data_IF_870788777180
#
_entry.id   IF_870788777180
#
_cell.length_a   1.000
_cell.length_b   1.000
_cell.length_c   1.000
_cell.angle_alpha   90.00
_cell.angle_beta   90.00
_cell.angle_gamma   90.00
#
_symmetry.space_group_name_H-M   'P 1'
#
loop_
_entity.id
_entity.type
_entity.pdbx_description
1 polymer ?
#
# COMPACT_ATOMS: atom_id res chain seq x y z
N UNK A 1 -47.59 -42.80 43.53
CA UNK A 1 -47.27 -41.46 42.38
C UNK A 1 -45.89 -41.33 42.54
N UNK A 2 -45.13 -41.29 41.49
CA UNK A 2 -44.00 -41.47 40.83
C UNK A 2 -43.86 -40.12 40.38
N UNK A 3 -42.79 -39.69 41.01
CA UNK A 3 -42.28 -38.48 40.66
C UNK A 3 -41.08 -38.81 39.35
N UNK A 4 -40.90 -38.46 37.78
CA UNK A 4 -39.56 -38.65 37.52
C UNK A 4 -38.67 -37.81 37.44
N UNK A 5 -37.14 -38.23 37.91
CA UNK A 5 -36.32 -37.23 37.56
C UNK A 5 -36.12 -36.69 36.31
N UNK A 6 -35.52 -35.05 35.86
CA UNK A 6 -35.04 -34.68 35.61
C UNK A 6 -33.83 -34.30 34.92
N UNK A 7 -33.02 -35.20 34.10
CA UNK A 7 -31.48 -35.17 34.09
C UNK A 7 -31.35 -34.08 33.02
N UNK A 8 -30.47 -32.90 33.62
CA UNK A 8 -30.13 -31.82 33.26
C UNK A 8 -28.91 -32.14 32.62
N UNK A 9 -28.50 -32.29 31.36
CA UNK A 9 -27.39 -32.39 30.65
C UNK A 9 -26.64 -31.36 29.86
N UNK A 10 -25.78 -31.04 30.68
CA UNK A 10 -24.60 -30.03 30.68
C UNK A 10 -24.11 -29.94 29.08
N UNK A 11 -24.29 -29.00 28.62
CA UNK A 11 -23.59 -28.79 26.93
C UNK A 11 -22.94 -28.27 27.33
N UNK A 12 -21.58 -28.73 27.20
CA UNK A 12 -20.45 -27.95 27.07
C UNK A 12 -20.40 -27.46 25.98
N UNK A 13 -20.35 -25.90 25.47
CA UNK A 13 -19.68 -25.52 24.65
C UNK A 13 -18.50 -25.23 24.09
N UNK A 14 -17.72 -26.23 23.58
CA UNK A 14 -16.71 -25.91 23.29
C UNK A 14 -16.10 -24.79 22.02
N UNK A 15 -15.92 -23.96 22.33
CA UNK A 15 -15.80 -22.43 21.16
C UNK A 15 -14.32 -22.95 20.49
N UNK A 16 -14.60 -23.82 19.51
CA UNK A 16 -13.72 -24.06 18.10
C UNK A 16 -13.36 -22.69 17.85
N UNK A 17 -12.43 -21.90 17.81
CA UNK A 17 -11.74 -21.29 17.24
C UNK A 17 -11.16 -21.46 15.75
N UNK A 18 -12.04 -21.63 15.07
CA UNK A 18 -12.28 -21.90 13.40
C UNK A 18 -10.91 -20.47 13.56
N UNK A 19 -9.94 -20.72 13.21
CA UNK A 19 -8.86 -19.92 12.32
C UNK A 19 -9.34 -20.00 11.11
N UNK A 20 -9.81 -18.86 10.27
CA UNK A 20 -10.16 -18.85 9.21
C UNK A 20 -8.75 -18.66 8.07
N UNK A 21 -8.21 -19.79 8.26
CA UNK A 21 -6.95 -20.04 6.82
C UNK A 21 -7.98 -19.82 5.82
N UNK A 22 -7.68 -18.61 4.78
CA UNK A 22 -8.50 -19.01 3.70
C UNK A 22 -7.55 -19.52 2.56
N UNK A 23 -7.80 -21.21 2.18
CA UNK A 23 -6.84 -21.28 1.42
C UNK A 23 -7.30 -20.35 0.11
N UNK A 24 -6.43 -19.89 -0.70
CA UNK A 24 -6.28 -18.90 -2.18
C UNK A 24 -6.60 -20.46 -3.07
N UNK A 25 -7.70 -20.22 -3.90
CA UNK A 25 -7.50 -20.89 -5.13
C UNK A 25 -7.14 -19.96 -6.26
N UNK A 26 -5.92 -20.64 -6.56
CA UNK A 26 -4.94 -20.26 -7.88
C UNK A 26 -5.54 -20.16 -8.95
N UNK A 27 -6.20 -18.85 -9.31
CA UNK A 27 -6.06 -18.25 -10.51
C UNK A 27 -5.43 -17.04 -11.16
N UNK A 28 -4.41 -17.53 -11.66
CA UNK A 28 -3.11 -16.47 -11.96
C UNK A 28 -1.88 -16.93 -10.90
N UNK A 29 -0.98 -17.20 -11.36
CA UNK A 29 0.30 -17.54 -10.21
C UNK A 29 0.58 -16.18 -9.65
N UNK A 30 0.10 -16.27 -8.69
CA UNK A 30 0.55 -15.10 -7.33
C UNK A 30 1.72 -15.85 -6.75
N UNK A 31 2.85 -15.76 -6.64
CA UNK A 31 3.51 -16.19 -6.01
C UNK A 31 3.54 -16.04 -4.15
N UNK A 32 2.44 -16.95 -3.52
CA UNK A 32 2.70 -16.12 -1.96
C UNK A 32 4.43 -16.25 -1.21
N UNK A 33 4.62 -15.42 -0.81
CA UNK A 33 5.77 -15.06 0.08
C UNK A 33 5.48 -15.80 1.23
N UNK A 34 6.38 -16.68 2.03
CA UNK A 34 6.63 -17.78 3.31
C UNK A 34 6.33 -16.67 4.11
N UNK A 35 5.27 -16.39 4.88
CA UNK A 35 5.18 -15.54 6.56
C UNK A 35 5.59 -15.92 7.69
N UNK A 36 6.22 -17.30 7.41
CA UNK A 36 6.85 -18.13 8.67
C UNK A 36 8.51 -17.59 8.80
N UNK A 37 9.36 -17.23 7.81
CA UNK A 37 10.60 -17.04 8.23
C UNK A 37 11.43 -16.01 8.32
N UNK A 38 10.86 -14.55 8.32
CA UNK A 38 11.40 -13.70 8.97
C UNK A 38 11.91 -13.80 10.36
N UNK A 39 13.12 -13.29 10.75
CA UNK A 39 13.73 -13.04 11.99
C UNK A 39 12.98 -12.29 13.13
N UNK A 40 13.06 -12.42 13.80
CA UNK A 40 12.06 -11.84 15.21
C UNK A 40 12.30 -10.26 15.47
N UNK A 41 12.95 -10.21 14.97
CA UNK A 41 13.39 -8.52 14.83
C UNK A 41 13.86 -7.52 13.76
N UNK A 42 12.91 -7.98 12.92
CA UNK A 42 12.72 -7.21 11.54
C UNK A 42 12.24 -5.60 12.19
N UNK A 43 13.05 -4.56 11.49
CA UNK A 43 13.03 -3.21 11.74
C UNK A 43 11.88 -2.51 11.59
N UNK A 44 11.86 -2.70 10.64
CA UNK A 44 10.22 -2.33 9.97
C UNK A 44 8.89 -3.33 9.11
N UNK A 45 7.94 -2.77 9.28
CA UNK A 45 6.69 -3.42 9.25
C UNK A 45 6.37 -3.87 7.53
N UNK A 46 5.58 -4.19 7.27
CA UNK A 46 5.10 -4.22 5.96
C UNK A 46 3.60 -4.57 6.20
N UNK A 47 2.88 -4.65 5.65
CA UNK A 47 1.54 -4.86 5.72
C UNK A 47 0.18 -4.55 4.52
N UNK A 48 1.03 -5.09 3.60
CA UNK A 48 0.13 -5.37 2.63
C UNK A 48 -0.93 -6.81 2.67
N UNK A 49 -2.22 -6.37 1.99
CA UNK A 49 -2.94 -7.87 1.94
C UNK A 49 -3.67 -7.46 0.81
N UNK A 50 -3.79 -8.71 -0.24
CA UNK A 50 -4.72 -8.69 -1.21
C UNK A 50 -5.92 -9.07 -1.03
N UNK A 51 -6.26 -9.27 -0.22
CA UNK A 51 -7.93 -9.33 0.31
C UNK A 51 -8.88 -7.75 0.46
N UNK A 52 -9.92 -7.69 -0.78
CA UNK A 52 -10.30 -6.45 -0.18
C UNK A 52 -11.45 -7.01 0.65
N UNK A 53 -11.80 -6.11 1.37
CA UNK A 53 -12.46 -5.82 2.40
C UNK A 53 -13.67 -4.85 2.51
N UNK A 54 -13.80 -3.83 1.63
CA UNK A 54 -14.71 -3.17 1.45
C UNK A 54 -15.92 -3.52 0.68
N UNK A 55 -15.45 -4.88 -0.01
CA UNK A 55 -16.74 -4.96 -1.14
C UNK A 55 -16.45 -4.64 -2.76
N UNK A 56 -15.36 -3.86 -2.94
CA UNK A 56 -15.19 -3.47 -4.02
C UNK A 56 -14.60 -4.31 -5.02
N UNK A 57 -15.04 -4.72 -6.17
CA UNK A 57 -14.87 -5.85 -7.01
C UNK A 57 -13.61 -5.27 -7.56
N UNK A 58 -12.19 -5.95 -7.86
CA UNK A 58 -11.40 -5.92 -8.61
C UNK A 58 -11.37 -6.21 -9.73
N UNK A 59 -12.20 -7.01 -10.35
CA UNK A 59 -12.52 -7.64 -11.51
C UNK A 59 -12.95 -6.56 -12.48
N UNK A 60 -13.75 -5.78 -12.39
CA UNK A 60 -14.58 -4.54 -12.41
C UNK A 60 -13.98 -3.09 -13.03
N UNK A 61 -12.60 -3.37 -12.39
CA UNK A 61 -11.91 -1.59 -12.29
C UNK A 61 -11.23 -1.76 -13.66
N UNK A 62 -11.42 -0.81 -14.65
CA UNK A 62 -10.94 -0.39 -16.23
C UNK A 62 -9.66 -0.30 -15.77
N UNK A 63 -8.49 -0.34 -16.96
CA UNK A 63 -7.58 -0.55 -17.05
C UNK A 63 -6.93 1.03 -17.35
N UNK A 64 -5.97 2.20 -16.86
CA UNK A 64 -5.65 3.14 -17.31
C UNK A 64 -4.66 2.92 -18.72
N UNK A 65 -5.27 3.48 -19.61
CA UNK A 65 -4.32 3.88 -20.94
C UNK A 65 -3.62 5.59 -21.01
N UNK A 66 -2.48 4.99 -21.33
CA UNK A 66 -1.77 6.30 -21.22
C UNK A 66 -2.03 7.17 -22.42
N UNK A 67 -1.33 8.00 -22.57
CA UNK A 67 -1.10 9.18 -23.61
C UNK A 67 0.31 8.46 -24.24
N UNK A 68 0.18 8.05 -24.99
CA UNK A 68 1.40 7.42 -26.16
C UNK A 68 1.92 8.55 -27.07
N UNK A 69 1.51 9.37 -27.04
CA UNK A 69 1.98 10.69 -27.78
C UNK A 69 2.86 11.44 -27.21
N UNK A 70 2.95 11.58 -25.64
CA UNK A 70 3.71 12.09 -25.03
C UNK A 70 5.10 11.07 -25.02
N UNK A 71 6.13 11.83 -25.60
CA UNK A 71 7.77 10.84 -26.28
C UNK A 71 8.09 10.38 -24.56
N UNK A 72 8.69 9.52 -24.78
CA UNK A 72 9.59 8.72 -23.40
C UNK A 72 10.90 9.21 -23.13
N UNK A 73 11.01 9.98 -22.41
CA UNK A 73 12.73 10.77 -21.76
C UNK A 73 13.18 9.19 -21.45
N UNK A 74 14.59 9.27 -21.70
CA UNK A 74 15.47 8.38 -20.72
C UNK A 74 15.38 8.58 -19.36
N UNK A 75 14.93 9.27 -18.89
CA UNK A 75 14.63 9.29 -17.31
C UNK A 75 13.51 10.26 -17.38
N UNK A 76 12.36 9.77 -15.86
CA UNK A 76 11.57 10.99 -15.27
C UNK A 76 11.28 10.74 -13.82
N UNK A 77 11.19 11.65 -13.18
CA UNK A 77 11.17 11.71 -11.21
C UNK A 77 10.04 12.77 -10.86
N UNK A 78 8.76 11.81 -10.21
CA UNK A 78 7.91 12.83 -10.44
C UNK A 78 8.02 13.39 -8.96
N UNK A 79 7.70 14.78 -8.97
CA UNK A 79 8.07 15.27 -7.58
C UNK A 79 6.58 15.34 -6.33
N UNK A 80 7.28 14.38 -5.43
CA UNK A 80 6.59 13.70 -4.30
C UNK A 80 7.17 14.34 -2.70
N UNK A 81 6.05 14.09 -1.90
CA UNK A 81 6.18 14.42 -0.62
C UNK A 81 7.36 13.24 0.05
N UNK A 82 7.88 13.61 0.78
CA UNK A 82 9.29 13.49 1.59
C UNK A 82 8.50 12.08 2.22
N UNK A 83 9.79 11.16 2.28
CA UNK A 83 9.08 9.52 2.67
C UNK A 83 8.61 10.12 4.18
N UNK A 84 7.75 9.54 4.73
CA UNK A 84 7.21 9.34 5.81
C UNK A 84 7.85 8.26 6.17
N UNK A 85 7.15 7.93 7.84
CA UNK A 85 7.29 6.66 8.62
C UNK A 85 6.35 5.92 9.55
N UNK A 86 5.81 4.66 8.95
CA UNK A 86 4.78 4.00 9.11
C UNK A 86 5.45 3.42 10.50
N UNK A 87 6.58 2.92 11.04
CA UNK A 87 6.81 2.57 12.35
C UNK A 87 6.68 1.26 12.22
N UNK A 88 6.49 0.09 13.04
CA UNK A 88 5.92 -1.02 13.13
C UNK A 88 4.53 -1.61 13.01
N UNK A 89 3.65 -0.32 12.44
CA UNK A 89 2.45 -0.50 12.22
C UNK A 89 2.17 -1.41 10.69
N UNK A 90 1.45 -1.99 10.79
CA UNK A 90 1.34 -2.60 8.72
C UNK A 90 0.27 -2.34 7.94
N UNK A 91 0.75 -0.62 7.49
CA UNK A 91 0.20 0.24 7.24
C UNK A 91 0.94 0.96 5.94
N UNK A 92 1.39 0.03 5.46
CA UNK A 92 2.00 0.49 4.43
C UNK A 92 1.39 0.44 3.06
N UNK A 93 0.22 -0.38 2.69
CA UNK A 93 -0.97 0.16 2.08
C UNK A 93 -1.56 1.43 1.39
N UNK A 94 -1.81 2.48 3.28
CA UNK A 94 -2.27 3.35 3.35
C UNK A 94 -1.41 4.68 2.99
N UNK A 95 0.07 4.30 3.42
CA UNK A 95 1.46 5.23 3.00
C UNK A 95 1.26 5.34 2.15
N UNK A 96 1.18 4.12 1.13
CA UNK A 96 1.31 4.24 -0.63
C UNK A 96 0.31 5.00 -1.09
N UNK A 97 -0.79 4.44 -0.81
CA UNK A 97 -2.17 5.16 -1.26
C UNK A 97 -2.46 6.54 -0.67
N UNK A 98 -2.73 6.79 0.19
CA UNK A 98 -3.16 8.22 1.16
C UNK A 98 -1.98 9.26 1.17
N UNK A 99 -0.90 8.70 1.91
CA UNK A 99 -0.15 9.67 2.20
C UNK A 99 0.80 9.77 0.57
N UNK A 100 1.52 8.96 0.16
CA UNK A 100 2.12 9.08 -1.19
C UNK A 100 1.14 9.29 -2.28
N UNK A 101 0.25 8.75 -2.49
CA UNK A 101 -0.75 8.39 -3.84
C UNK A 101 -1.28 10.39 -4.19
N UNK A 102 -1.83 10.04 -2.60
CA UNK A 102 -3.13 11.21 -2.53
C UNK A 102 -2.55 12.42 -2.16
N UNK A 103 -1.47 12.92 -1.86
CA UNK A 103 -0.84 13.99 -1.20
C UNK A 103 -0.30 14.55 -2.83
N UNK A 104 0.23 13.65 -3.43
CA UNK A 104 0.96 13.73 -4.71
C UNK A 104 -0.83 14.61 -5.85
N UNK A 105 -1.31 13.66 -5.50
CA UNK A 105 -2.31 14.56 -6.44
C UNK A 105 -3.26 16.07 -5.62
N UNK A 106 -3.36 15.70 -4.40
CA UNK A 106 -3.78 17.12 -4.01
C UNK A 106 -2.79 18.30 -3.77
N UNK A 107 -1.09 18.23 -3.92
CA UNK A 107 -0.51 18.90 -4.50
C UNK A 107 -0.74 19.53 -5.86
N UNK A 108 -0.83 18.19 -6.91
CA UNK A 108 -0.91 18.70 -8.04
C UNK A 108 -2.37 19.65 -8.37
N UNK A 109 -3.38 19.25 -7.75
CA UNK A 109 -4.64 20.08 -7.71
C UNK A 109 -4.93 21.68 -7.34
N UNK A 110 -4.15 21.76 -6.35
CA UNK A 110 -4.13 22.40 -5.32
C UNK A 110 -2.84 23.95 -5.01
N UNK A 111 -1.77 23.25 -5.91
CA UNK A 111 -0.60 23.98 -5.31
C UNK A 111 -0.19 23.88 -3.97
N UNK A 112 -0.83 23.03 -3.25
CA UNK A 112 -0.39 23.53 -1.42
C UNK A 112 1.05 22.45 -1.64
N UNK A 113 2.15 23.56 -0.66
CA UNK A 113 3.26 22.60 -0.30
C UNK A 113 3.50 21.08 0.19
N UNK A 114 3.66 19.86 -0.16
CA UNK A 114 4.45 19.26 1.04
C UNK A 114 4.57 19.68 1.69
N UNK A 115 3.62 19.73 3.17
CA UNK A 115 3.52 19.47 4.61
C UNK A 115 2.91 19.32 5.16
N UNK A 116 2.92 19.30 6.44
CA UNK A 116 1.73 18.57 7.33
C UNK A 116 0.30 18.97 7.24
N UNK A 117 0.05 20.13 6.26
CA UNK A 117 -1.34 20.81 6.52
C UNK A 117 -1.51 20.40 4.83
N UNK A 118 -0.47 19.84 3.83
CA UNK A 118 -0.55 19.39 2.20
C UNK A 118 -0.55 17.80 2.22
N UNK A 119 0.01 17.63 3.35
CA UNK A 119 -0.03 15.62 3.38
C UNK A 119 -0.94 15.24 3.87
N UNK A 120 -1.77 14.44 2.87
CA UNK A 120 -2.67 13.32 3.80
C UNK A 120 -2.18 12.27 4.78
N UNK A 121 -3.22 11.94 5.72
CA UNK A 121 -3.04 10.95 6.95
C UNK A 121 -2.94 9.53 6.29
N UNK A 122 -2.20 8.97 6.40
CA UNK A 122 -2.45 7.34 6.48
C UNK A 122 -3.06 6.84 7.18
N UNK A 123 -3.18 7.50 8.80
CA UNK A 123 -4.00 7.05 9.59
C UNK A 123 -5.59 7.01 9.16
N UNK A 124 -5.79 8.21 7.88
CA UNK A 124 -7.14 8.29 8.10
C UNK A 124 -7.99 7.07 7.48
N UNK A 125 -7.23 6.58 6.19
CA UNK A 125 -7.87 5.43 5.77
C UNK A 125 -7.58 3.92 6.47
N UNK A 126 -6.32 3.87 6.92
CA UNK A 126 -5.81 2.74 7.60
C UNK A 126 -7.18 2.25 9.00
N UNK A 127 -7.28 3.10 9.84
CA UNK A 127 -7.89 2.98 10.89
C UNK A 127 -9.66 2.55 10.81
N UNK A 128 -9.77 3.16 9.66
CA UNK A 128 -11.18 2.70 9.29
C UNK A 128 -11.64 1.49 8.50
N UNK A 129 -10.34 1.04 7.88
CA UNK A 129 -10.11 -0.30 7.55
C UNK A 129 -9.63 -1.37 8.30
N UNK A 130 -8.66 -1.20 9.24
CA UNK A 130 -8.16 -2.00 10.07
C UNK A 130 -9.12 -2.56 11.41
N UNK A 131 -10.06 -1.75 11.51
CA UNK A 131 -10.98 -1.38 12.51
C UNK A 131 -10.39 -1.92 14.38
N UNK A 132 -9.19 -1.76 14.45
CA UNK A 132 -8.52 -1.81 15.72
C UNK A 132 -7.77 -3.79 15.53
N UNK A 133 -7.96 -4.03 14.54
CA UNK A 133 -6.94 -5.50 14.54
C UNK A 133 -5.39 -5.19 14.36
N UNK A 134 -5.31 -3.83 13.50
CA UNK A 134 -4.14 -3.77 13.37
C UNK A 134 -2.96 -4.08 12.55
N UNK A 135 -3.74 -5.18 11.29
CA UNK A 135 -3.70 -5.85 10.79
C UNK A 135 -3.15 -5.13 9.21
N UNK A 136 -2.98 -5.75 8.31
CA UNK A 136 -2.10 -5.40 6.80
C UNK A 136 -4.00 -4.80 6.20
N UNK A 137 -3.74 -3.84 4.86
CA UNK A 137 -4.87 -3.52 4.49
C UNK A 137 -4.50 -3.56 2.91
N UNK A 138 -5.77 -3.59 2.06
CA UNK A 138 -5.41 -3.63 0.65
C UNK A 138 -5.14 -2.62 -0.15
N UNK A 139 -4.35 -2.03 -1.10
CA UNK A 139 -4.59 -1.08 -1.94
C UNK A 139 -6.05 -0.99 -2.44
N UNK A 140 -6.37 -1.43 -2.82
CA UNK A 140 -7.64 -1.16 -3.26
C UNK A 140 -8.79 -0.52 -2.14
N UNK A 141 -8.77 -0.62 -0.97
CA UNK A 141 -9.82 -0.66 0.05
C UNK A 141 -9.59 0.70 0.57
N UNK A 142 -8.30 1.25 0.68
CA UNK A 142 -7.68 2.50 0.74
C UNK A 142 -7.46 3.48 -0.53
N UNK A 143 -7.84 2.87 -1.53
CA UNK A 143 -8.29 4.02 -3.14
C UNK A 143 -9.48 4.17 -3.31
N UNK A 144 -10.43 3.25 -2.39
CA UNK A 144 -11.69 3.13 -2.13
C UNK A 144 -12.17 4.46 -1.15
N UNK A 145 -11.43 4.21 -0.28
CA UNK A 145 -11.65 5.29 0.82
C UNK A 145 -11.02 6.59 0.48
N UNK A 146 -10.67 6.76 -0.63
CA UNK A 146 -10.05 8.10 -0.69
C UNK A 146 -10.82 8.57 -1.82
N UNK A 147 -11.52 7.88 -3.01
CA UNK A 147 -12.29 8.36 -3.55
C UNK A 147 -13.66 8.54 -3.15
N UNK A 148 -14.56 7.81 -1.90
CA UNK A 148 -15.61 8.03 -1.52
C UNK A 148 -15.75 9.14 -0.50
N UNK A 149 -14.34 9.57 0.65
CA UNK A 149 -13.95 10.21 1.59
C UNK A 149 -12.83 10.99 1.50
N UNK A 150 -12.02 10.81 0.57
CA UNK A 150 -10.75 11.66 0.82
C UNK A 150 -10.04 11.12 1.92
N UNK A 151 -9.06 12.35 2.18
CA UNK A 151 -8.52 11.67 3.74
C UNK A 151 -7.83 12.93 4.72
N UNK A 152 -8.05 13.18 5.29
CA UNK A 152 -7.65 14.41 6.45
C UNK A 152 -6.32 14.54 6.70
N UNK A 153 -5.56 15.82 6.71
CA UNK A 153 -4.48 16.06 6.34
C UNK A 153 -3.48 16.18 7.87
N UNK A 154 -2.39 15.02 7.53
CA UNK A 154 -1.54 15.04 8.59
C UNK A 154 -1.85 15.96 10.05
N UNK A 155 -1.64 17.18 9.55
CA UNK A 155 -2.31 18.30 10.27
C UNK A 155 -3.54 18.22 11.57
N UNK A 156 -4.39 17.65 10.84
CA UNK A 156 -5.70 17.22 11.47
C UNK A 156 -5.54 15.86 11.72
N UNK A 157 -5.21 14.73 11.24
CA UNK A 157 -4.98 13.56 11.97
C UNK A 157 -3.57 13.57 12.44
N UNK A 158 -2.82 13.45 12.95
CA UNK A 158 -1.59 12.99 12.83
C UNK A 158 -1.52 11.51 12.94
N UNK A 159 -0.59 10.83 12.40
CA UNK A 159 -0.37 9.48 12.13
C UNK A 159 0.38 9.24 13.50
N UNK A 160 0.11 8.25 14.20
CA UNK A 160 0.59 7.64 15.36
C UNK A 160 0.43 5.99 14.74
N UNK A 161 2.24 5.21 14.93
CA UNK A 161 2.11 3.89 14.71
C UNK A 161 1.66 2.87 15.80
N UNK A 162 1.03 3.27 16.85
CA UNK A 162 0.85 2.61 18.01
C UNK A 162 -0.58 2.36 18.30
N UNK A 163 -1.17 2.94 17.41
CA UNK A 163 -2.83 3.38 17.41
C UNK A 163 -3.67 3.34 16.12
N UNK A 164 -4.70 1.99 16.02
CA UNK A 164 -5.43 1.80 15.22
C UNK A 164 -6.84 1.92 14.74
N UNK A 165 -7.45 2.03 16.36
CA UNK A 165 -8.77 2.22 16.84
C UNK A 165 -9.37 3.67 16.27
N UNK A 166 -8.88 4.55 16.32
CA UNK A 166 -9.54 5.57 16.53
C UNK A 166 -9.90 6.05 14.91
N UNK A 167 -10.76 6.29 15.20
CA UNK A 167 -12.05 6.42 14.03
C UNK A 167 -11.71 8.22 13.54
N UNK A 168 -11.84 8.66 12.44
CA UNK A 168 -12.43 9.76 12.21
C UNK A 168 -13.99 10.26 12.40
N UNK A 169 -13.35 11.25 13.32
CA UNK A 169 -14.23 12.68 13.58
C UNK A 169 -14.95 13.67 13.06
N UNK A 170 -15.69 14.36 13.24
CA UNK A 170 -16.51 15.01 12.40
C UNK A 170 -15.49 16.56 11.37
N UNK A 171 -14.68 16.94 12.57
CA UNK A 171 -13.65 17.61 11.57
C UNK A 171 -12.51 16.97 10.87
N UNK A 172 -12.24 16.03 10.96
CA UNK A 172 -11.28 15.14 10.22
C UNK A 172 -12.08 14.45 9.09
N UNK A 173 -13.54 14.10 8.88
CA UNK A 173 -14.37 13.93 7.36
C UNK A 173 -14.45 15.26 6.92
N UNK A 174 -14.66 16.49 7.48
CA UNK A 174 -14.47 17.61 6.86
C UNK A 174 -13.73 18.22 5.92
N UNK A 175 -12.37 17.98 6.61
CA UNK A 175 -10.98 17.92 6.24
C UNK A 175 -10.97 17.23 4.80
N UNK A 176 -11.29 16.00 4.98
CA UNK A 176 -10.67 15.13 4.03
C UNK A 176 -12.14 15.08 2.99
N UNK A 177 -12.82 15.62 2.94
CA UNK A 177 -14.00 16.18 2.04
C UNK A 177 -12.84 16.24 0.29
N UNK A 178 -12.44 17.53 0.87
CA UNK A 178 -11.65 18.62 -0.04
C UNK A 178 -10.29 17.74 -0.59
N UNK A 179 -9.89 16.41 -0.30
CA UNK A 179 -8.97 15.74 -0.90
C UNK A 179 -9.58 14.50 -1.46
N UNK A 180 -10.46 14.07 -2.25
CA UNK A 180 -11.46 13.27 -3.00
C UNK A 180 -10.36 13.19 -4.19
N UNK A 181 -9.98 12.05 -4.96
CA UNK A 181 -10.02 11.94 -5.85
C UNK A 181 -11.07 11.10 -6.60
N UNK A 182 -11.24 11.27 -8.36
CA UNK A 182 -12.43 10.87 -8.93
C UNK A 182 -12.07 9.64 -9.01
N UNK A 183 -11.67 8.72 -9.02
CA UNK A 183 -11.29 7.66 -9.30
C UNK A 183 -10.17 6.60 -9.05
N UNK A 184 -10.20 5.81 -9.63
CA UNK A 184 -8.66 4.64 -9.97
C UNK A 184 -9.09 3.76 -10.89
N UNK A 185 -7.56 3.43 -11.53
CA UNK A 185 -7.94 2.33 -13.00
C UNK A 185 -6.61 1.72 -12.10
N UNK A 186 -6.38 0.75 -13.10
CA UNK A 186 -5.39 -0.33 -13.03
C UNK A 186 -4.35 -0.07 -13.88
N UNK A 187 -3.52 -0.50 -13.53
CA UNK A 187 -2.05 -0.39 -14.75
C UNK A 187 -1.43 -1.64 -14.65
N UNK A 188 -1.29 -2.70 -16.06
CA UNK A 188 -0.66 -3.38 -15.74
C UNK A 188 0.91 -3.54 -15.42
N UNK A 189 1.12 -3.71 -14.77
CA UNK A 189 2.78 -4.02 -14.46
C UNK A 189 3.96 -5.14 -14.46
N UNK A 190 3.20 -5.81 -15.51
CA UNK A 190 4.36 -6.37 -16.48
C UNK A 190 4.34 -6.03 -17.74
N UNK A 191 4.49 -4.57 -17.88
CA UNK A 191 4.25 -4.35 -18.81
C UNK A 191 5.26 -3.07 -18.66
N UNK A 192 6.20 -2.85 -18.70
CA UNK A 192 7.29 -1.89 -18.81
C UNK A 192 6.83 -0.48 -19.54
N UNK A 193 6.72 -0.44 -20.80
CA UNK A 193 6.93 0.47 -21.76
C UNK A 193 4.95 0.96 -20.75
N UNK A 194 4.27 0.40 -20.69
CA UNK A 194 3.08 0.75 -19.92
C UNK A 194 3.31 2.18 -18.70
N UNK A 195 3.93 1.06 -17.74
CA UNK A 195 4.46 2.03 -16.30
C UNK A 195 5.28 3.06 -17.33
N UNK A 196 6.45 3.30 -17.74
CA UNK A 196 6.86 4.34 -18.20
C UNK A 196 6.31 5.20 -18.85
N UNK A 197 5.07 4.95 -19.89
CA UNK A 197 4.38 5.67 -20.28
C UNK A 197 3.24 6.63 -19.06
N UNK A 198 3.15 6.01 -18.25
CA UNK A 198 1.83 6.10 -16.87
C UNK A 198 3.17 7.39 -16.22
N UNK A 199 4.13 6.82 -15.68
CA UNK A 199 4.96 7.99 -15.36
C UNK A 199 5.27 9.47 -15.98
N UNK A 200 5.79 8.82 -17.32
CA UNK A 200 5.84 10.61 -18.21
C UNK A 200 4.24 11.01 -18.35
N UNK A 201 3.57 10.45 -18.16
CA UNK A 201 2.22 11.44 -18.29
C UNK A 201 1.90 12.19 -16.64
N UNK A 202 2.90 11.86 -15.79
CA UNK A 202 2.68 12.62 -14.50
C UNK A 202 1.71 11.53 -13.56
N UNK A 203 1.80 9.97 -13.76
CA UNK A 203 1.02 9.42 -12.86
C UNK A 203 1.77 8.46 -12.02
N UNK A 204 1.87 8.39 -11.19
CA UNK A 204 2.64 7.83 -10.01
C UNK A 204 1.71 6.48 -9.77
N UNK A 205 2.32 5.53 -9.54
CA UNK A 205 1.39 4.16 -9.59
C UNK A 205 1.83 3.39 -8.07
N UNK A 206 0.51 3.19 -7.35
CA UNK A 206 0.68 2.21 -6.36
C UNK A 206 0.90 0.72 -6.59
N UNK A 207 1.99 0.02 -5.75
CA UNK A 207 2.36 -1.30 -6.33
C UNK A 207 2.73 -2.58 -5.14
N UNK A 208 2.55 -3.72 -4.70
CA UNK A 208 3.13 -4.07 -4.02
C UNK A 208 3.83 -5.25 -4.26
N UNK A 209 5.24 -5.89 -3.95
CA UNK A 209 6.13 -6.68 -3.88
C UNK A 209 6.58 -7.40 -2.33
N UNK A 210 6.88 -8.83 -2.79
CA UNK A 210 7.55 -9.62 -1.72
C UNK A 210 9.04 -8.76 -1.29
N UNK A 211 9.20 -8.18 0.03
CA UNK A 211 10.27 -7.86 0.37
C UNK A 211 11.21 -8.64 1.32
N UNK A 212 12.26 -8.69 1.11
CA UNK A 212 13.68 -9.14 2.15
C UNK A 212 14.25 -8.41 2.90
N UNK A 213 15.31 -8.84 3.66
CA UNK A 213 16.24 -8.39 4.61
C UNK A 213 17.35 -7.81 3.73
N UNK A 214 17.36 -8.36 2.68
CA UNK A 214 18.58 -7.29 1.46
C UNK A 214 17.67 -5.86 1.28
N UNK A 215 16.43 -5.83 0.74
CA UNK A 215 16.15 -4.59 0.80
C UNK A 215 15.83 -3.60 1.89
N UNK A 216 15.55 -4.49 3.31
CA UNK A 216 15.30 -3.29 4.14
C UNK A 216 16.38 -2.58 4.43
N UNK A 217 18.15 -3.72 4.52
CA UNK A 217 19.54 -2.96 4.54
C UNK A 217 19.89 -2.58 3.01
N UNK A 218 19.38 -2.37 2.06
CA UNK A 218 19.75 -1.55 1.13
C UNK A 218 20.49 -0.53 1.09
N UNK A 219 22.05 -0.47 0.56
CA UNK A 219 22.90 0.03 0.17
C UNK A 219 23.81 0.81 -0.91
N UNK A 220 24.27 2.09 -1.01
CA UNK A 220 24.82 2.61 -2.48
C UNK A 220 25.25 1.90 -3.28
N UNK A 221 24.70 1.73 -4.31
CA UNK A 221 24.15 2.04 -4.93
C UNK A 221 22.25 2.29 -4.37
N UNK A 222 21.62 1.70 -3.58
CA UNK A 222 20.56 1.44 -3.63
C UNK A 222 19.59 1.16 -4.68
N UNK A 223 20.50 0.04 -5.52
CA UNK A 223 19.57 -0.60 -6.98
C UNK A 223 18.86 -2.00 -5.92
N UNK A 224 18.02 -2.42 -5.84
CA UNK A 224 17.63 -3.68 -5.78
C UNK A 224 17.42 -4.64 -6.56
N UNK A 225 18.17 -5.39 -6.81
CA UNK A 225 17.95 -6.53 -8.31
C UNK A 225 17.85 -7.79 -7.92
N UNK A 226 18.42 -8.38 -6.73
CA UNK A 226 17.91 -9.70 -6.44
C UNK A 226 17.31 -9.75 -4.72
N UNK A 227 16.85 -10.69 -4.27
CA UNK A 227 16.58 -11.13 -3.51
C UNK A 227 17.56 -12.13 -2.28
N UNK A 228 18.14 -11.41 -1.34
CA UNK A 228 19.10 -12.03 -0.77
C UNK A 228 18.75 -12.49 0.77
N UNK A 229 18.35 -13.59 0.73
CA UNK A 229 17.38 -14.47 1.59
C UNK A 229 16.04 -14.60 1.65
N UNK A 230 15.52 -15.11 2.38
CA UNK A 230 14.05 -15.41 2.35
C UNK A 230 12.99 -13.95 2.05
N UNK A 231 12.60 -14.11 0.89
CA UNK A 231 11.60 -13.18 1.09
C UNK A 231 10.34 -13.22 2.09
N UNK A 232 9.72 -11.90 2.88
CA UNK A 232 8.84 -11.61 3.70
C UNK A 232 8.01 -11.19 3.35
N UNK A 233 7.56 -10.60 4.47
CA UNK A 233 5.66 -9.84 3.60
C UNK A 233 5.97 -9.19 2.45
N UNK A 234 4.77 -9.21 1.94
CA UNK A 234 4.08 -8.09 0.64
C UNK A 234 4.06 -6.75 1.12
N UNK A 235 4.82 -5.62 0.80
CA UNK A 235 5.00 -4.55 1.20
C UNK A 235 4.89 -3.43 0.15
N UNK A 236 3.72 -2.26 0.32
CA UNK A 236 3.24 -1.59 -0.62
C UNK A 236 3.92 -0.34 -0.46
N UNK A 237 4.07 0.30 -1.94
CA UNK A 237 5.10 1.49 -2.17
C UNK A 237 4.29 2.08 -3.38
N UNK A 238 5.15 3.31 -3.96
CA UNK A 238 4.58 4.15 -4.89
C UNK A 238 5.58 4.28 -5.81
N UNK A 239 5.72 3.78 -7.43
CA UNK A 239 6.95 4.06 -7.98
C UNK A 239 6.24 5.31 -8.62
N UNK A 240 7.87 6.29 -8.53
CA UNK A 240 7.67 7.63 -8.84
C UNK A 240 8.55 8.11 -9.80
N UNK A 241 9.12 7.58 -10.51
CA UNK A 241 9.83 7.32 -11.40
C UNK A 241 10.59 6.07 -12.19
N UNK A 242 11.29 6.42 -13.38
CA UNK A 242 12.15 5.61 -13.73
C UNK A 242 13.80 6.63 -14.85
N UNK A 243 15.09 5.42 -14.59
CA UNK A 243 16.06 5.96 -15.33
C UNK A 243 16.67 4.96 -16.35
N UNK A 244 17.04 5.07 -17.50
CA UNK A 244 17.57 3.67 -18.30
C UNK A 244 18.65 4.01 -18.11
N UNK A 245 19.57 5.17 -17.92
CA UNK A 245 20.84 4.30 -17.34
C UNK A 245 21.04 3.50 -16.41
N UNK A 246 20.18 3.40 -14.84
CA UNK A 246 20.25 2.95 -13.69
C UNK A 246 19.43 1.10 -14.56
N UNK A 247 18.76 1.04 -15.45
CA UNK A 247 17.73 -0.10 -16.15
C UNK A 247 16.88 -0.45 -14.85
N UNK A 248 16.10 0.84 -14.16
CA UNK A 248 15.78 1.12 -12.77
C UNK A 248 14.32 1.58 -12.85
N UNK A 249 13.48 1.02 -11.77
CA UNK A 249 12.54 1.83 -11.36
C UNK A 249 12.79 2.79 -9.96
N UNK A 250 11.88 3.83 -10.16
CA UNK A 250 12.24 4.70 -9.07
C UNK A 250 11.38 4.51 -7.67
N UNK A 251 11.58 3.77 -6.53
CA UNK A 251 10.39 3.90 -5.61
C UNK A 251 10.39 5.06 -4.30
N UNK A 252 9.62 5.59 -3.89
CA UNK A 252 9.13 5.95 -2.50
C UNK A 252 8.10 4.57 -1.64
N UNK A 253 9.15 4.83 -0.77
CA UNK A 253 8.86 3.91 0.45
C UNK A 253 8.42 4.70 1.91
N UNK A 254 8.17 4.06 3.32
CA UNK A 254 7.01 4.49 4.08
C UNK A 254 7.93 3.98 5.36
N UNK A 255 9.39 4.01 5.05
CA UNK A 255 10.24 3.86 6.46
C UNK A 255 11.15 5.28 6.79
N UNK A 256 11.02 6.10 6.68
CA UNK A 256 11.26 7.45 6.86
C UNK A 256 12.36 8.01 5.76
N UNK A 257 12.41 9.31 5.71
CA UNK A 257 13.56 9.66 5.11
C UNK A 257 15.29 8.83 4.98
N UNK A 258 15.61 8.45 6.63
CA UNK A 258 16.64 8.18 7.18
C UNK A 258 16.75 6.48 5.85
N UNK A 259 15.95 5.80 5.63
CA UNK A 259 16.50 4.67 4.66
C UNK A 259 16.71 4.96 3.50
N UNK A 260 17.45 3.81 3.04
CA UNK A 260 18.46 3.95 1.54
C UNK A 260 18.58 5.32 0.64
N UNK A 261 17.92 5.45 -0.20
CA UNK A 261 18.01 6.97 -0.51
C UNK A 261 17.12 7.84 -0.58
N UNK A 262 17.28 8.70 1.16
CA UNK A 262 15.96 9.33 1.27
C UNK A 262 14.70 9.45 1.58
N UNK A 263 14.79 7.61 1.38
CA UNK A 263 13.23 6.94 1.58
C UNK A 263 13.13 6.68 0.46
N UNK A 264 13.58 6.66 -0.38
CA UNK A 264 13.48 6.52 -1.86
C UNK A 264 14.68 4.91 -2.11
N UNK A 265 14.03 3.75 -3.47
CA UNK A 265 15.07 2.96 -3.47
C UNK A 265 14.98 2.82 -5.29
N UNK A 266 15.63 2.31 -5.76
CA UNK A 266 15.78 1.86 -7.19
C UNK A 266 15.59 0.15 -7.14
N UNK A 267 14.86 -0.21 -8.25
CA UNK A 267 14.49 -1.58 -8.63
C UNK A 267 14.83 -2.27 -9.82
N UNK A 268 15.97 -3.08 -10.11
CA UNK A 268 16.18 -3.11 -10.93
C UNK A 268 14.62 -3.59 -12.38
N UNK A 269 14.49 -3.44 -13.83
CA UNK A 269 13.27 -3.47 -14.27
C UNK A 269 13.19 -4.61 -14.77
N UNK A 270 14.12 -5.93 -14.56
CA UNK A 270 13.63 -7.51 -15.08
C UNK A 270 13.71 -7.83 -13.52
N UNK A 271 14.27 -7.36 -12.70
CA UNK A 271 13.57 -8.57 -11.11
C UNK A 271 12.34 -6.98 -10.78
N UNK A 272 11.85 -6.33 -11.52
CA UNK A 272 10.47 -5.81 -10.56
C UNK A 272 9.48 -6.58 -11.22
N UNK A 273 9.61 -7.25 -12.73
CA UNK A 273 8.90 -7.54 -13.66
C UNK A 273 8.54 -8.88 -13.44
N UNK A 274 9.32 -9.66 -12.34
CA UNK A 274 10.03 -10.70 -12.12
C UNK A 274 8.63 -10.98 -10.75
N UNK A 275 8.91 -9.88 -9.96
CA UNK A 275 8.52 -10.41 -9.00
C UNK A 275 7.46 -9.47 -8.28
N UNK A 276 6.92 -8.53 -8.94
CA UNK A 276 5.75 -7.95 -8.36
C UNK A 276 4.67 -8.41 -8.38
N UNK A 277 3.85 -8.38 -7.45
CA UNK A 277 2.29 -9.55 -6.77
C UNK A 277 1.41 -9.17 -7.71
N UNK A 278 1.05 -7.88 -8.55
CA UNK A 278 -0.38 -7.52 -8.99
C UNK A 278 -0.04 -6.52 -9.56
N UNK A 279 -1.47 -6.16 -10.43
CA UNK A 279 -1.75 -5.01 -10.90
C UNK A 279 -1.40 -3.63 -10.04
N UNK A 280 -0.92 -2.52 -10.45
CA UNK A 280 -0.91 -1.48 -9.82
C UNK A 280 -2.00 -0.45 -10.41
N UNK A 281 -1.70 0.60 -9.40
CA UNK A 281 -3.25 1.47 -9.65
C UNK A 281 -2.20 2.79 -9.78
N UNK A 282 -3.21 3.91 -10.67
CA UNK A 282 -3.37 5.51 -10.87
C UNK A 282 -4.43 5.64 -9.95
N UNK A 283 -4.23 7.00 -9.74
CA UNK A 283 -5.95 7.94 -9.25
C UNK A 283 -6.09 9.08 -10.33
N UNK A 284 -7.36 9.12 -10.57
CA UNK A 284 -7.63 10.74 -11.21
C UNK A 284 -8.83 11.55 -10.87
#
# INVERSE_FOLDING_TARGET
MRIPIVSCVLLSFLLLAISCKKEYSNEGNLKQGNIDSLPANYPFSSGFCPTVTLGVGVAELNNYTPDTTVALPGSVLLDMPAAGNQGSQSSCSAWAVTYGLGSYYTHAGTGKAYSDTGNLSAKYTYNQIAKGNCGCTSLVDNLYLLREQGAASQNIMPYDPTECVVQPNTLQKTDAANARVQGFLRVDLFNLTLIKHTLANSKPIVFAIPVDAGFQKLQSPFIWSAHTGTTGEDHAMVIVGYDDTKNSLRVLNSWSSAWADGGGAWIDYNFFLSNTLQDGFVVY
#
